data_IF_504861922196
#
_entry.id   IF_504861922196
#
_cell.length_a   1.000
_cell.length_b   1.000
_cell.length_c   1.000
_cell.angle_alpha   90.00
_cell.angle_beta   90.00
_cell.angle_gamma   90.00
#
_symmetry.space_group_name_H-M   'P 1'
#
loop_
_entity.id
_entity.type
_entity.pdbx_description
1 polymer ?
#
# COMPACT_ATOMS: atom_id res chain seq x y z
N UNK A 1 43.50 -29.15 -37.33
CA UNK A 1 41.75 -28.75 -36.77
C UNK A 1 41.00 -29.22 -35.30
N UNK A 2 42.17 -29.06 -34.30
CA UNK A 2 41.32 -29.39 -33.12
C UNK A 2 41.18 -28.51 -31.99
N UNK A 3 41.34 -26.88 -32.31
CA UNK A 3 41.64 -26.04 -31.75
C UNK A 3 40.76 -24.82 -31.52
N UNK A 4 39.64 -25.36 -33.00
CA UNK A 4 38.03 -24.05 -32.44
C UNK A 4 37.14 -24.88 -31.85
N UNK A 5 37.09 -26.20 -31.71
CA UNK A 5 35.72 -26.22 -30.71
C UNK A 5 36.10 -25.59 -29.01
N UNK A 6 37.16 -25.71 -28.71
CA UNK A 6 36.97 -25.01 -27.32
C UNK A 6 36.41 -23.45 -26.96
N UNK A 7 36.59 -23.14 -28.00
CA UNK A 7 36.45 -21.47 -27.84
C UNK A 7 35.11 -21.65 -28.23
N UNK A 8 34.23 -22.32 -28.67
CA UNK A 8 32.74 -21.89 -28.65
C UNK A 8 32.09 -22.90 -27.68
N UNK A 9 32.18 -23.32 -26.57
CA UNK A 9 32.23 -23.81 -25.40
C UNK A 9 32.23 -22.82 -24.63
N UNK A 10 33.18 -22.07 -24.33
CA UNK A 10 33.21 -21.13 -23.43
C UNK A 10 32.71 -19.74 -23.43
N UNK A 11 31.50 -19.85 -24.76
CA UNK A 11 30.93 -18.61 -25.17
C UNK A 11 29.68 -18.97 -24.91
N UNK A 12 29.13 -20.16 -24.69
CA UNK A 12 27.73 -20.46 -24.36
C UNK A 12 27.32 -20.27 -22.98
N UNK A 13 28.17 -20.45 -22.22
CA UNK A 13 28.23 -20.67 -20.59
C UNK A 13 28.22 -19.19 -20.48
N UNK A 14 28.48 -18.56 -20.48
CA UNK A 14 27.85 -17.01 -20.23
C UNK A 14 26.75 -16.70 -19.85
N UNK A 15 25.78 -16.98 -20.78
CA UNK A 15 24.83 -16.63 -21.31
C UNK A 15 23.39 -17.40 -20.47
N UNK A 16 23.92 -18.17 -19.75
CA UNK A 16 23.44 -19.60 -18.26
C UNK A 16 23.01 -18.66 -17.25
N UNK A 17 23.69 -17.88 -16.63
CA UNK A 17 23.25 -16.72 -15.37
C UNK A 17 22.02 -16.38 -15.93
N UNK A 18 21.16 -17.05 -15.53
CA UNK A 18 20.05 -16.19 -15.44
C UNK A 18 19.40 -15.38 -14.69
N UNK A 19 19.24 -14.00 -15.20
CA UNK A 19 19.24 -12.96 -14.64
C UNK A 19 17.73 -13.19 -13.73
N UNK A 20 17.17 -13.22 -12.62
CA UNK A 20 16.27 -13.08 -12.35
C UNK A 20 15.39 -12.33 -12.52
N UNK A 21 14.56 -12.06 -13.64
CA UNK A 21 13.99 -10.68 -13.99
C UNK A 21 13.05 -10.25 -12.42
N UNK A 22 13.40 -9.32 -11.77
CA UNK A 22 12.67 -8.42 -11.09
C UNK A 22 11.30 -8.61 -11.51
N UNK A 23 10.04 -8.56 -10.68
CA UNK A 23 8.46 -7.95 -11.29
C UNK A 23 8.53 -6.75 -11.08
N UNK A 24 8.52 -6.39 -12.78
CA UNK A 24 7.98 -4.44 -12.39
C UNK A 24 7.07 -4.04 -11.74
N UNK A 25 6.09 -5.03 -11.21
CA UNK A 25 4.78 -4.24 -10.61
C UNK A 25 5.16 -4.22 -8.80
N UNK A 26 6.57 -4.84 -8.79
CA UNK A 26 7.16 -4.39 -7.52
C UNK A 26 7.39 -2.58 -7.16
N UNK A 27 8.17 -1.68 -8.15
CA UNK A 27 7.80 -0.68 -8.60
C UNK A 27 7.08 0.33 -8.62
N UNK A 28 6.70 0.64 -7.55
CA UNK A 28 5.60 1.30 -7.28
C UNK A 28 5.36 2.37 -5.82
N UNK A 29 4.59 3.29 -5.52
CA UNK A 29 4.01 4.03 -4.33
C UNK A 29 2.53 4.57 -4.15
N UNK A 30 2.39 4.71 -2.82
CA UNK A 30 1.05 4.88 -3.07
C UNK A 30 0.87 6.04 -3.08
N UNK A 31 0.20 6.41 -3.99
CA UNK A 31 0.17 8.10 -3.77
C UNK A 31 -0.38 9.16 -2.86
N UNK A 32 -0.92 8.47 -1.52
CA UNK A 32 -0.73 8.96 0.12
C UNK A 32 -1.90 10.31 0.09
N UNK A 33 -1.33 11.35 0.22
CA UNK A 33 -2.28 13.06 0.08
C UNK A 33 -1.61 13.78 -0.77
N UNK A 34 -0.92 12.94 -1.70
CA UNK A 34 -0.50 13.80 -2.91
C UNK A 34 -1.38 14.97 -3.41
N UNK A 35 -2.60 14.32 -4.40
CA UNK A 35 -3.80 15.17 -4.66
C UNK A 35 -3.93 16.43 -3.60
N UNK A 36 -4.23 16.09 -2.27
CA UNK A 36 -4.68 17.40 -1.91
C UNK A 36 -3.60 18.23 -1.23
N UNK A 37 -2.35 18.15 -1.77
CA UNK A 37 -0.64 19.35 -1.77
C UNK A 37 -0.46 19.36 -3.07
N UNK A 38 -0.67 19.06 -3.92
CA UNK A 38 -0.28 18.99 -5.33
C UNK A 38 -1.69 19.27 -6.22
N UNK A 39 -0.79 19.83 -7.64
CA UNK A 39 -1.87 20.28 -8.68
C UNK A 39 -1.28 19.37 -9.60
N UNK A 40 -2.09 18.38 -10.26
CA UNK A 40 -1.37 17.08 -10.96
C UNK A 40 -1.17 18.63 -12.34
N UNK A 41 -1.96 19.46 -12.69
CA UNK A 41 -1.40 20.98 -13.41
C UNK A 41 -0.12 21.03 -13.43
N UNK A 42 0.52 20.83 -12.14
CA UNK A 42 1.75 21.30 -11.84
C UNK A 42 2.95 20.52 -12.82
N UNK A 43 3.15 21.03 -13.24
CA UNK A 43 4.44 20.42 -14.46
C UNK A 43 5.92 20.24 -13.58
N UNK A 44 6.38 20.52 -12.47
CA UNK A 44 7.18 20.41 -11.65
C UNK A 44 6.84 18.52 -10.88
N UNK A 45 5.90 18.71 -10.06
CA UNK A 45 5.44 17.95 -9.34
C UNK A 45 5.18 16.81 -10.47
N UNK A 46 4.24 16.74 -11.71
CA UNK A 46 4.44 15.44 -12.50
C UNK A 46 5.32 15.04 -13.26
N UNK A 47 6.56 16.16 -13.91
CA UNK A 47 8.06 15.77 -14.23
C UNK A 47 8.37 14.35 -13.09
N UNK A 48 8.61 15.07 -11.68
CA UNK A 48 8.97 13.99 -10.74
C UNK A 48 8.28 12.95 -10.34
N UNK A 49 7.12 12.65 -10.71
CA UNK A 49 6.31 11.51 -10.78
C UNK A 49 7.08 10.85 -12.07
N UNK A 50 6.85 11.57 -13.30
CA UNK A 50 7.42 10.58 -14.74
C UNK A 50 9.06 9.52 -14.29
N UNK A 51 9.69 11.10 -13.73
CA UNK A 51 11.09 10.38 -13.42
C UNK A 51 11.36 9.52 -12.54
N UNK A 52 10.42 8.89 -12.07
CA UNK A 52 10.04 8.16 -11.23
C UNK A 52 9.62 6.94 -11.58
N UNK A 53 8.86 6.86 -12.93
CA UNK A 53 8.60 5.71 -13.50
C UNK A 53 7.94 4.51 -13.10
N UNK A 54 6.85 5.26 -11.99
CA UNK A 54 6.33 4.18 -11.35
C UNK A 54 5.43 2.87 -12.20
N UNK A 55 5.41 1.76 -11.85
CA UNK A 55 4.58 0.58 -12.64
C UNK A 55 3.58 0.71 -12.13
N UNK A 56 3.33 0.64 -10.75
CA UNK A 56 2.21 0.30 -9.77
C UNK A 56 1.43 1.48 -9.05
N UNK A 57 0.43 1.89 -9.26
CA UNK A 57 0.12 3.15 -7.84
C UNK A 57 -1.07 2.79 -7.40
N UNK A 58 -0.91 3.18 -6.18
CA UNK A 58 -2.31 2.78 -5.08
C UNK A 58 -3.16 4.35 -4.95
N UNK A 59 -4.22 3.37 -5.23
CA UNK A 59 -5.90 4.62 -5.34
C UNK A 59 -7.02 4.49 -4.12
N UNK A 60 -7.00 5.24 -3.82
CA UNK A 60 -6.83 6.46 -3.19
C UNK A 60 -5.68 7.16 -2.60
N UNK A 61 -4.91 5.81 -1.76
CA UNK A 61 -3.82 7.08 -1.25
C UNK A 61 -3.81 6.95 0.50
N UNK A 62 -3.18 7.68 0.78
CA UNK A 62 -3.33 7.94 2.29
C UNK A 62 -5.06 8.36 2.82
N UNK A 63 -5.49 8.04 3.33
CA UNK A 63 -7.12 8.10 3.99
C UNK A 63 -7.84 7.75 3.19
N UNK A 64 -7.06 6.35 2.26
CA UNK A 64 -7.93 5.39 1.16
C UNK A 64 -9.51 4.86 2.18
N UNK A 65 -9.20 4.94 3.42
CA UNK A 65 -10.33 4.27 4.29
C UNK A 65 -11.68 5.14 4.24
N UNK A 66 -11.26 6.72 3.63
CA UNK A 66 -12.37 7.84 4.00
C UNK A 66 -12.77 8.45 2.94
N UNK A 67 -12.17 7.59 1.84
CA UNK A 67 -12.52 8.04 0.26
C UNK A 67 -13.77 7.61 -0.07
N UNK A 68 -14.73 8.56 -0.80
CA UNK A 68 -15.97 8.74 -0.94
C UNK A 68 -15.78 9.61 -2.68
N UNK A 69 -16.37 9.63 -3.46
CA UNK A 69 -16.81 9.80 -4.89
C UNK A 69 -17.95 10.98 -4.55
N UNK A 70 -19.01 11.45 -3.68
CA UNK A 70 -19.53 12.37 -3.31
C UNK A 70 -20.00 12.11 -1.79
N UNK A 71 -20.47 13.74 -1.41
CA UNK A 71 -20.68 14.11 -0.09
C UNK A 71 -19.09 14.28 1.23
N UNK A 72 -18.34 14.64 0.36
CA UNK A 72 -16.86 14.81 0.76
C UNK A 72 -15.60 15.95 0.73
N UNK A 73 -15.35 16.28 1.43
CA UNK A 73 -14.18 17.48 0.68
C UNK A 73 -13.17 16.69 -0.09
N UNK A 74 -13.51 16.99 -1.43
CA UNK A 74 -12.26 16.34 -2.24
C UNK A 74 -12.03 15.10 -1.96
N UNK A 75 -13.25 14.33 -2.10
CA UNK A 75 -13.26 13.09 -1.90
C UNK A 75 -12.66 12.08 -0.57
N UNK A 76 -12.67 12.87 0.47
CA UNK A 76 -12.18 13.22 1.76
C UNK A 76 -12.77 13.20 2.69
N UNK A 77 -14.02 12.39 3.60
CA UNK A 77 -14.65 12.98 4.52
C UNK A 77 -14.32 12.88 6.11
N UNK A 78 -13.78 14.42 6.36
CA UNK A 78 -13.09 14.58 7.78
C UNK A 78 -13.55 14.43 8.94
N UNK A 79 -15.18 14.23 9.16
CA UNK A 79 -15.86 13.79 10.36
C UNK A 79 -15.51 12.22 10.02
N UNK A 80 -15.42 11.58 9.04
CA UNK A 80 -15.42 10.02 9.37
C UNK A 80 -14.11 9.75 9.51
N UNK A 81 -12.57 10.36 9.44
CA UNK A 81 -11.36 10.15 9.89
C UNK A 81 -11.40 10.37 11.91
N UNK A 82 -12.20 11.99 12.22
CA UNK A 82 -12.30 12.08 13.58
C UNK A 82 -12.88 10.96 14.36
N UNK A 83 -14.30 10.57 13.50
CA UNK A 83 -14.42 9.18 14.34
C UNK A 83 -13.84 7.57 14.44
N UNK A 84 -13.52 7.72 13.68
CA UNK A 84 -12.53 6.13 13.03
C UNK A 84 -11.29 6.07 13.29
N UNK A 85 -10.42 7.20 13.20
CA UNK A 85 -9.01 6.87 13.62
C UNK A 85 -8.92 7.55 14.74
N UNK A 86 -8.46 6.96 15.61
CA UNK A 86 -8.24 7.19 17.25
C UNK A 86 -6.80 8.57 17.60
N UNK A 87 -5.93 8.38 16.65
CA UNK A 87 -5.13 9.27 16.39
C UNK A 87 -4.77 9.96 15.63
N UNK A 88 -5.85 10.52 14.86
CA UNK A 88 -5.91 11.87 14.03
C UNK A 88 -6.06 12.66 14.72
N UNK A 89 -5.07 13.47 15.23
CA UNK A 89 -4.45 15.00 15.94
C UNK A 89 -5.69 16.20 15.38
N UNK A 90 -6.45 16.77 15.97
CA UNK A 90 -7.27 17.76 15.60
C UNK A 90 -6.81 18.46 14.86
N UNK A 91 -5.43 19.03 14.97
CA UNK A 91 -4.50 20.29 14.32
C UNK A 91 -4.47 19.70 13.13
N UNK A 92 -3.76 17.73 12.54
CA UNK A 92 -4.15 17.76 11.35
C UNK A 92 -5.42 17.95 10.60
N UNK A 93 -6.33 16.99 11.29
CA UNK A 93 -7.57 17.34 10.23
C UNK A 93 -8.22 18.88 10.47
N UNK A 94 -7.76 19.72 11.06
CA UNK A 94 -7.99 21.19 10.65
C UNK A 94 -7.00 21.72 9.54
N UNK A 95 -5.99 21.30 9.40
CA UNK A 95 -5.08 21.62 8.27
C UNK A 95 -5.52 21.05 7.37
N UNK A 96 -6.04 20.05 7.06
CA UNK A 96 -6.52 19.13 5.85
C UNK A 96 -7.66 19.68 5.88
N UNK A 97 -9.12 20.20 6.16
CA UNK A 97 -9.70 20.93 6.24
C UNK A 97 -9.49 22.58 5.10
N UNK A 98 -8.47 23.31 5.29
CA UNK A 98 -8.13 24.32 5.08
C UNK A 98 -7.44 24.07 3.45
N UNK A 99 -6.74 22.86 3.61
CA UNK A 99 -6.46 22.79 1.72
C UNK A 99 -7.26 21.90 1.18
N UNK A 100 -8.17 20.62 1.64
CA UNK A 100 -9.50 20.71 1.31
C UNK A 100 -10.20 22.05 0.70
N UNK A 101 -10.65 22.73 1.64
CA UNK A 101 -11.44 23.88 1.24
C UNK A 101 -10.85 24.29 -0.09
N UNK A 102 -9.63 24.56 -0.11
CA UNK A 102 -9.12 25.52 -1.29
C UNK A 102 -9.06 24.86 -2.69
N UNK A 103 -9.42 23.43 -2.95
CA UNK A 103 -9.84 22.52 -4.02
C UNK A 103 -11.54 22.21 -4.04
N UNK A 104 -12.44 23.15 -3.72
CA UNK A 104 -13.72 22.98 -3.54
C UNK A 104 -14.44 23.02 -4.65
N UNK A 105 -13.33 22.80 -6.12
CA UNK A 105 -14.37 23.11 -7.25
C UNK A 105 -14.51 21.98 -7.54
N UNK A 106 -14.00 20.49 -6.93
CA UNK A 106 -14.16 19.24 -7.09
C UNK A 106 -14.65 18.53 -5.94
N UNK A 107 -15.71 17.80 -6.18
CA UNK A 107 -16.34 16.56 -5.34
C UNK A 107 -15.53 15.60 -4.96
N UNK A 108 -14.23 15.38 -6.15
CA UNK A 108 -13.00 14.27 -5.61
C UNK A 108 -12.13 14.13 -6.34
N UNK A 109 -10.70 13.89 -6.44
CA UNK A 109 -9.70 13.83 -7.34
C UNK A 109 -9.46 12.09 -7.78
N UNK A 110 -10.61 11.56 -8.03
CA UNK A 110 -10.36 10.05 -9.28
C UNK A 110 -10.01 10.58 -10.48
N UNK A 111 -10.33 11.49 -11.18
CA UNK A 111 -9.84 11.91 -12.29
C UNK A 111 -8.48 12.67 -12.55
N UNK A 112 -8.12 13.23 -11.18
CA UNK A 112 -6.83 14.09 -11.27
C UNK A 112 -5.94 12.61 -11.06
N UNK A 113 -6.14 11.53 -10.55
CA UNK A 113 -5.57 10.45 -10.32
C UNK A 113 -5.36 9.03 -11.83
N UNK A 114 -6.93 9.11 -12.39
CA UNK A 114 -6.32 8.39 -13.72
C UNK A 114 -5.25 8.80 -14.67
N UNK A 115 -5.69 10.80 -14.45
CA UNK A 115 -4.34 11.25 -15.52
C UNK A 115 -3.17 11.30 -14.92
N UNK A 116 -2.46 10.95 -13.97
CA UNK A 116 -1.69 10.81 -13.65
C UNK A 116 -1.20 8.99 -14.21
N UNK A 117 -2.53 8.55 -13.92
CA UNK A 117 -1.87 6.68 -13.87
C UNK A 117 -1.45 6.86 -15.46
N UNK A 118 -2.09 7.32 -16.16
CA UNK A 118 -2.05 6.98 -17.54
C UNK A 118 -0.94 7.54 -18.52
N UNK A 119 -0.14 9.09 -17.91
CA UNK A 119 1.02 9.52 -17.82
C UNK A 119 1.62 8.99 -17.69
N UNK A 120 2.29 8.29 -16.51
CA UNK A 120 2.82 7.25 -15.97
C UNK A 120 2.99 5.61 -16.29
N UNK A 121 1.74 5.64 -17.55
CA UNK A 121 1.39 4.41 -17.97
C UNK A 121 1.65 3.54 -16.73
N UNK A 122 1.21 3.23 -15.39
CA UNK A 122 0.74 2.69 -14.49
C UNK A 122 -0.10 1.60 -14.29
N UNK A 123 -0.14 0.95 -14.18
CA UNK A 123 -0.79 -0.19 -13.29
C UNK A 123 -1.66 0.29 -11.92
N UNK A 124 -2.72 0.26 -11.50
CA UNK A 124 -3.57 0.79 -10.55
C UNK A 124 -3.68 -0.27 -9.18
N UNK A 125 -3.17 -0.32 -8.21
CA UNK A 125 -4.29 -1.29 -7.32
C UNK A 125 -5.31 -0.32 -6.24
N UNK A 126 -6.70 -0.22 -6.16
CA UNK A 126 -7.72 0.00 -5.46
C UNK A 126 -7.68 -0.34 -3.90
N UNK A 127 -7.58 0.37 -3.44
CA UNK A 127 -7.67 0.37 -1.83
C UNK A 127 -9.21 1.09 -1.20
N UNK A 128 -10.26 -0.27 -1.51
CA UNK A 128 -11.40 0.38 -0.97
C UNK A 128 -11.99 0.58 0.35
N UNK A 129 -12.49 1.88 0.85
CA UNK A 129 -12.99 2.51 1.75
C UNK A 129 -14.27 1.02 2.12
N UNK A 130 -14.30 0.36 3.32
CA UNK A 130 -15.18 -1.12 3.73
C UNK A 130 -15.15 -0.07 5.06
N UNK A 131 -14.91 1.16 5.55
CA UNK A 131 -15.68 1.38 6.79
C UNK A 131 -16.61 2.01 6.92
N UNK A 132 -17.25 3.18 5.85
CA UNK A 132 -17.53 3.89 5.92
C UNK A 132 -18.44 4.31 3.96
N UNK A 133 -17.68 3.63 3.13
CA UNK A 133 -18.85 3.63 2.30
C UNK A 133 -19.62 2.52 2.07
N UNK A 134 -19.83 1.93 0.60
CA UNK A 134 -21.48 1.03 0.56
C UNK A 134 -20.86 0.79 -0.68
N UNK A 135 -21.16 -1.24 -1.20
CA UNK A 135 -21.06 -1.98 -2.32
C UNK A 135 -21.02 -0.69 -3.66
N UNK A 136 -22.03 -0.45 -3.55
CA UNK A 136 -22.39 0.36 -4.86
C UNK A 136 -21.72 1.52 -5.09
N UNK A 137 -20.92 1.88 -4.38
CA UNK A 137 -19.71 3.24 -4.60
C UNK A 137 -18.58 2.49 -5.09
N UNK A 138 -18.11 1.44 -4.20
CA UNK A 138 -17.05 0.74 -4.74
C UNK A 138 -16.94 0.57 -6.15
N UNK A 139 -18.66 -0.43 -6.52
CA UNK A 139 -18.30 -0.92 -7.63
C UNK A 139 -18.44 0.05 -8.94
N UNK A 140 -19.15 1.46 -8.40
CA UNK A 140 -18.95 3.15 -9.38
C UNK A 140 -17.65 3.14 -9.10
N UNK A 141 -16.75 2.98 -8.61
CA UNK A 141 -14.86 3.59 -8.33
C UNK A 141 -14.35 2.56 -9.47
N UNK A 142 -14.71 1.29 -8.84
CA UNK A 142 -13.88 0.34 -10.12
C UNK A 142 -14.17 0.36 -11.41
N UNK A 143 -15.77 0.43 -11.71
CA UNK A 143 -16.37 1.18 -12.85
C UNK A 143 -15.48 2.15 -13.79
N UNK A 144 -15.24 3.29 -12.85
CA UNK A 144 -14.67 4.33 -13.58
C UNK A 144 -13.12 4.07 -13.71
N UNK A 145 -12.59 3.65 -12.59
CA UNK A 145 -10.77 3.08 -13.40
C UNK A 145 -11.04 2.68 -14.50
N UNK A 146 -11.93 1.12 -14.56
CA UNK A 146 -11.83 0.35 -15.79
C UNK A 146 -12.19 0.96 -17.41
N UNK A 147 -13.79 2.12 -17.06
CA UNK A 147 -14.16 2.47 -17.94
C UNK A 147 -12.94 3.24 -18.69
N UNK A 148 -12.02 4.39 -17.62
CA UNK A 148 -11.18 5.05 -17.91
C UNK A 148 -10.20 4.21 -18.80
N UNK A 149 -10.42 2.89 -19.21
CA UNK A 149 -8.66 2.25 -19.59
C UNK A 149 -7.61 2.28 -18.86
N UNK A 150 -7.45 2.36 -17.34
CA UNK A 150 -6.86 1.68 -16.35
C UNK A 150 -6.67 0.20 -16.22
N UNK A 151 -5.75 -0.04 -16.01
CA UNK A 151 -5.11 -1.13 -15.92
C UNK A 151 -5.11 -1.64 -14.53
N UNK A 152 -6.58 -2.37 -13.60
CA UNK A 152 -6.42 -2.64 -12.37
C UNK A 152 -6.35 -3.90 -11.90
N UNK A 153 -5.33 -3.70 -11.44
CA UNK A 153 -4.39 -5.12 -10.48
C UNK A 153 -5.12 -6.18 -9.90
N UNK A 154 -5.89 -5.09 -8.87
CA UNK A 154 -7.03 -5.90 -8.02
C UNK A 154 -7.46 -4.43 -6.49
N UNK A 155 -8.18 -5.26 -5.97
CA UNK A 155 -8.74 -4.49 -5.24
C UNK A 155 -8.51 -4.74 -3.64
N UNK A 156 -7.27 -3.74 -2.67
CA UNK A 156 -7.30 -3.83 -1.20
C UNK A 156 -8.59 -3.49 -0.47
N UNK A 157 -9.02 -4.39 0.54
CA UNK A 157 -10.28 -4.62 1.68
C UNK A 157 -9.69 -3.80 2.34
N UNK A 158 -9.67 -2.25 2.43
CA UNK A 158 -9.06 -1.22 3.33
C UNK A 158 -7.82 -1.11 3.46
N UNK A 159 -7.25 0.04 4.09
CA UNK A 159 -6.05 -0.10 4.49
C UNK A 159 -5.49 -0.22 5.64
N UNK A 160 -4.48 -0.91 6.12
CA UNK A 160 -4.02 -0.99 7.70
C UNK A 160 -5.30 -1.09 8.88
N UNK A 161 -6.63 -1.77 8.60
CA UNK A 161 -7.23 -2.05 9.86
C UNK A 161 -7.30 -2.24 10.82
N UNK A 162 -5.65 -3.49 10.79
CA UNK A 162 -4.79 -3.86 12.12
C UNK A 162 -4.84 -2.35 12.89
N UNK A 163 -4.28 -2.05 12.36
CA UNK A 163 -3.54 -0.75 13.48
C UNK A 163 -4.33 0.04 14.48
N UNK A 164 -3.67 -0.30 15.46
CA UNK A 164 -4.29 0.57 16.58
C UNK A 164 -5.12 1.90 16.88
N UNK A 165 -5.15 2.60 15.62
CA UNK A 165 -6.06 3.80 15.29
C UNK A 165 -7.40 3.68 15.18
N UNK A 166 -7.40 2.17 14.23
CA UNK A 166 -9.58 1.25 14.44
C UNK A 166 -9.23 0.82 15.40
N UNK A 167 -8.54 -0.08 16.57
CA UNK A 167 -8.64 -0.95 17.62
C UNK A 167 -10.28 -0.68 18.52
N UNK A 168 -10.89 0.34 18.75
CA UNK A 168 -12.17 0.92 19.27
C UNK A 168 -12.99 0.28 18.38
N UNK A 169 -13.15 -0.05 16.89
CA UNK A 169 -14.08 0.08 16.23
C UNK A 169 -13.88 -1.34 15.46
N UNK A 170 -12.89 -2.07 15.25
CA UNK A 170 -12.34 -2.55 14.52
C UNK A 170 -11.53 -4.12 15.25
N UNK A 171 -11.55 -4.81 14.74
CA UNK A 171 -11.12 -6.41 15.34
C UNK A 171 -11.51 -7.55 14.28
N UNK A 172 -11.18 -8.20 14.81
CA UNK A 172 -10.34 -9.29 13.06
C UNK A 172 -11.85 -10.14 12.62
N UNK A 173 -12.68 -10.17 13.33
CA UNK A 173 -14.20 -10.81 13.28
C UNK A 173 -14.79 -10.28 12.86
N UNK A 174 -14.72 -8.30 12.94
CA UNK A 174 -15.65 -7.46 12.23
C UNK A 174 -14.78 -7.49 10.78
N UNK A 175 -13.45 -7.32 10.69
CA UNK A 175 -12.78 -7.14 9.64
C UNK A 175 -12.90 -8.04 8.43
N UNK A 176 -13.58 -9.41 8.77
CA UNK A 176 -13.68 -10.63 7.81
C UNK A 176 -15.33 -10.42 7.43
N UNK A 177 -15.81 -10.27 8.69
CA UNK A 177 -17.37 -9.78 8.08
C UNK A 177 -17.94 -9.11 7.06
N UNK A 178 -17.16 -7.82 7.27
CA UNK A 178 -17.17 -6.78 6.17
C UNK A 178 -16.09 -7.19 5.14
N UNK A 179 -14.95 -7.81 5.28
CA UNK A 179 -14.28 -7.94 3.86
C UNK A 179 -15.33 -9.40 2.99
N UNK A 180 -15.80 -9.97 3.57
CA UNK A 180 -16.79 -10.94 2.98
C UNK A 180 -17.89 -10.35 2.04
N UNK A 181 -18.51 -9.05 2.76
CA UNK A 181 -19.70 -8.62 1.90
C UNK A 181 -19.07 -8.14 1.10
N UNK A 182 -17.72 -6.85 1.06
CA UNK A 182 -17.77 -6.21 -0.34
C UNK A 182 -16.99 -7.56 -1.25
N UNK A 183 -16.15 -7.88 -1.24
CA UNK A 183 -15.80 -9.61 -1.80
C UNK A 183 -16.73 -9.61 -2.36
N UNK A 184 -18.17 -10.42 -2.34
CA UNK A 184 -19.17 -11.17 -2.56
C UNK A 184 -19.76 -10.26 -3.89
N UNK A 185 -19.82 -8.60 -3.71
CA UNK A 185 -20.42 -7.72 -4.05
C UNK A 185 -19.33 -7.82 -5.76
N UNK A 186 -18.03 -7.40 -5.10
CA UNK A 186 -17.24 -7.21 -6.58
C UNK A 186 -16.79 -8.60 -7.09
N UNK A 187 -17.35 -9.70 -6.61
CA UNK A 187 -16.67 -11.30 -6.99
C UNK A 187 -18.35 -10.86 -7.88
N UNK A 188 -19.22 -11.02 -7.72
CA UNK A 188 -20.62 -10.93 -8.44
C UNK A 188 -20.65 -10.01 -9.88
N UNK A 189 -19.81 -8.53 -10.01
CA UNK A 189 -20.18 -8.15 -10.90
C UNK A 189 -18.77 -8.03 -11.87
N UNK A 190 -17.25 -8.53 -11.22
CA UNK A 190 -16.09 -8.95 -11.51
C UNK A 190 -15.39 -9.99 -11.22
N UNK A 191 -15.96 -10.82 -11.69
CA UNK A 191 -15.39 -12.21 -11.09
C UNK A 191 -14.38 -12.81 -10.61
N UNK A 192 -13.54 -11.93 -12.09
CA UNK A 192 -11.60 -12.57 -11.87
C UNK A 192 -10.84 -11.41 -11.35
N UNK A 193 -11.53 -10.51 -11.18
CA UNK A 193 -10.88 -9.52 -10.53
C UNK A 193 -10.08 -9.36 -8.77
N UNK A 194 -8.79 -9.72 -8.80
CA UNK A 194 -8.12 -10.15 -7.54
C UNK A 194 -8.34 -8.72 -6.00
N UNK A 195 -8.49 -9.67 -5.40
CA UNK A 195 -9.05 -9.37 -4.02
C UNK A 195 -8.20 -9.78 -3.07
N UNK A 196 -7.85 -8.28 -2.31
CA UNK A 196 -6.46 -8.68 -1.14
C UNK A 196 -7.00 -8.52 0.22
N UNK A 197 -6.47 -8.88 1.36
CA UNK A 197 -7.21 -8.21 2.30
C UNK A 197 -5.76 -7.94 3.41
N UNK A 198 -5.80 -7.06 4.65
CA UNK A 198 -4.93 -6.62 5.55
C UNK A 198 -4.75 -7.54 6.83
N UNK A 199 -3.63 -7.94 6.34
CA UNK A 199 -2.82 -8.91 7.21
C UNK A 199 -2.71 -7.76 8.76
N UNK A 200 -1.74 -8.30 9.82
CA UNK A 200 -1.67 -8.06 11.17
C UNK A 200 -0.16 -7.73 10.59
N UNK A 201 0.89 -7.08 10.99
CA UNK A 201 2.13 -6.91 11.25
C UNK A 201 2.68 -8.65 12.46
N UNK A 202 3.23 -9.02 11.94
CA UNK A 202 4.09 -10.74 12.40
C UNK A 202 5.03 -10.09 13.05
N UNK A 203 5.92 -8.83 13.57
CA UNK A 203 6.47 -8.35 14.67
C UNK A 203 6.36 -7.61 15.85
N UNK A 204 5.31 -8.06 16.15
CA UNK A 204 3.73 -6.86 17.15
C UNK A 204 3.18 -8.05 17.67
N UNK A 205 3.73 -8.29 19.21
CA UNK A 205 3.37 -8.93 19.67
C UNK A 205 2.05 -8.08 21.03
N UNK A 206 1.11 -8.39 20.47
CA UNK A 206 -0.19 -6.98 20.54
C UNK A 206 -1.37 -8.11 20.85
N UNK A 207 -2.21 -7.72 21.81
CA UNK A 207 -3.09 -8.94 22.61
C UNK A 207 -4.44 -8.58 21.63
N UNK A 208 -4.67 -7.42 20.88
CA UNK A 208 -6.09 -7.27 19.81
C UNK A 208 -5.16 -7.72 18.63
N UNK A 209 -3.83 -8.01 18.17
CA UNK A 209 -3.91 -8.71 16.80
C UNK A 209 -3.46 -10.23 16.81
N UNK A 210 -4.02 -10.77 18.39
CA UNK A 210 -4.28 -12.08 18.87
C UNK A 210 -4.85 -12.89 18.06
N UNK A 211 -4.34 -13.94 16.93
CA UNK A 211 -5.24 -14.83 15.88
C UNK A 211 -5.64 -14.06 14.64
N UNK A 212 -5.52 -12.60 14.57
CA UNK A 212 -5.95 -11.62 13.13
C UNK A 212 -5.70 -12.50 12.18
N UNK A 213 -4.42 -12.78 12.09
CA UNK A 213 -3.57 -13.86 10.71
C UNK A 213 -3.73 -15.06 10.39
N UNK A 214 -4.22 -15.99 11.42
CA UNK A 214 -5.01 -17.37 11.82
C UNK A 214 -6.18 -17.64 11.38
N UNK A 215 -7.09 -16.47 11.87
CA UNK A 215 -8.47 -16.38 11.47
C UNK A 215 -8.64 -16.14 9.84
N UNK A 216 -7.95 -14.98 9.72
CA UNK A 216 -7.83 -14.74 8.17
C UNK A 216 -7.30 -15.68 7.33
N UNK A 217 -6.36 -16.03 7.55
CA UNK A 217 -6.08 -17.19 7.06
C UNK A 217 -6.95 -18.86 6.60
N UNK A 218 -7.82 -18.77 7.56
CA UNK A 218 -8.65 -19.94 7.01
C UNK A 218 -9.97 -19.47 6.57
N UNK A 219 -9.95 -18.20 6.05
CA UNK A 219 -10.58 -17.86 5.10
C UNK A 219 -10.55 -17.52 3.35
N UNK A 220 -11.65 -17.88 2.55
CA UNK A 220 -11.06 -18.20 1.01
C UNK A 220 -11.78 -17.41 0.14
N UNK A 221 -12.22 -16.21 0.50
CA UNK A 221 -12.89 -15.15 -0.10
C UNK A 221 -12.26 -13.86 -1.02
N UNK A 222 -10.72 -14.21 -0.44
CA UNK A 222 -9.52 -13.29 -1.11
C UNK A 222 -8.62 -14.17 -2.09
N UNK A 223 -8.05 -13.09 -2.37
CA UNK A 223 -6.64 -14.13 -3.51
C UNK A 223 -5.51 -13.61 -2.62
N UNK A 224 -5.42 -12.81 -2.33
CA UNK A 224 -4.00 -12.55 -1.40
C UNK A 224 -3.76 -11.36 -0.48
N UNK A 225 -2.67 -11.22 0.12
CA UNK A 225 -2.87 -10.30 1.42
C UNK A 225 -2.27 -9.24 1.16
N UNK A 226 -2.12 -8.35 1.98
CA UNK A 226 -1.20 -7.06 1.76
C UNK A 226 -0.46 -7.04 3.19
N UNK A 227 0.84 -6.50 3.11
CA UNK A 227 1.78 -6.88 4.14
C UNK A 227 2.13 -5.69 4.31
N UNK A 228 2.62 -4.56 5.32
CA UNK A 228 3.14 -3.72 5.48
C UNK A 228 4.28 -3.67 6.47
N UNK A 229 5.49 -4.07 5.65
CA UNK A 229 6.72 -4.39 6.78
C UNK A 229 7.59 -3.45 6.42
N UNK A 230 7.27 -2.35 8.33
CA UNK A 230 8.35 -1.49 8.47
C UNK A 230 9.17 -1.30 8.69
N UNK A 231 10.38 -1.19 7.76
CA UNK A 231 11.94 -1.63 8.31
C UNK A 231 12.21 -0.58 9.35
N UNK A 232 12.32 -0.72 11.00
CA UNK A 232 12.94 -0.30 11.48
C UNK A 232 14.25 0.15 11.57
N UNK A 233 14.77 1.02 10.04
CA UNK A 233 16.23 1.41 10.41
C UNK A 233 16.76 2.59 11.45
N UNK A 234 16.00 2.90 11.76
CA UNK A 234 16.01 4.30 13.28
C UNK A 234 16.07 3.59 14.63
N UNK A 235 17.29 4.09 15.67
CA UNK A 235 16.93 3.48 17.23
C UNK A 235 16.95 4.30 18.38
N UNK A 236 15.65 3.89 18.90
CA UNK A 236 15.33 4.95 19.98
C UNK A 236 14.23 4.71 20.21
N UNK A 237 13.41 5.33 21.08
CA UNK A 237 11.73 4.75 21.57
C UNK A 237 11.15 6.19 21.09
N UNK A 238 10.31 5.55 20.82
CA UNK A 238 8.77 6.67 20.25
C UNK A 238 8.12 7.00 21.45
N UNK A 239 7.06 8.17 21.07
CA UNK A 239 6.66 8.65 21.95
C UNK A 239 5.53 7.91 23.18
N UNK A 240 5.69 6.40 22.31
CA UNK A 240 4.93 5.31 23.17
C UNK A 240 5.72 4.33 23.80
N UNK A 241 7.08 5.15 23.87
CA UNK A 241 8.04 4.06 24.45
C UNK A 241 8.48 2.82 23.60
N UNK A 242 8.20 2.65 22.72
CA UNK A 242 8.47 1.98 21.97
C UNK A 242 9.74 1.70 20.98
N UNK A 243 10.70 0.68 21.03
CA UNK A 243 11.85 1.19 20.59
C UNK A 243 12.11 1.21 19.31
N UNK A 244 12.55 2.41 18.76
CA UNK A 244 13.11 3.00 17.39
C UNK A 244 14.54 2.60 17.27
N UNK A 245 15.49 2.64 16.36
CA UNK A 245 16.43 2.64 16.22
C UNK A 245 16.98 3.71 15.64
N UNK A 246 17.65 5.02 16.61
CA UNK A 246 17.75 6.16 16.32
C UNK A 246 19.66 6.18 16.14
N UNK A 247 20.38 7.13 14.89
CA UNK A 247 21.31 7.06 14.84
C UNK A 247 21.59 7.86 16.45
N UNK A 248 23.06 7.44 16.96
CA UNK A 248 23.12 8.36 18.50
C UNK A 248 23.80 9.65 18.00
N UNK A 249 23.14 10.66 19.54
CA UNK A 249 23.36 12.04 18.98
C UNK A 249 24.77 12.62 19.17
N UNK A 250 24.30 13.32 17.73
CA UNK A 250 26.54 13.72 17.55
C UNK A 250 27.36 12.92 16.25
N UNK A 251 26.45 12.74 15.99
CA UNK A 251 27.09 11.28 14.76
C UNK A 251 26.54 12.20 13.45
N UNK A 252 27.71 12.36 13.01
CA UNK A 252 28.31 13.43 12.00
C UNK A 252 27.36 12.44 10.63
N UNK A 253 26.89 13.42 9.49
CA UNK A 253 26.04 12.85 8.39
C UNK A 253 26.55 11.94 7.32
N UNK A 254 27.78 11.47 7.51
CA UNK A 254 28.45 10.84 6.44
C UNK A 254 28.17 9.25 7.09
N UNK A 255 28.08 9.81 8.49
CA UNK A 255 28.19 8.29 9.33
C UNK A 255 26.90 7.93 9.90
N UNK A 256 26.11 8.83 9.91
CA UNK A 256 24.75 8.40 9.56
C UNK A 256 24.35 7.90 8.39
N UNK A 257 25.02 8.23 7.46
CA UNK A 257 24.49 7.76 6.23
C UNK A 257 25.35 6.28 5.96
N UNK A 258 25.98 6.07 6.43
CA UNK A 258 26.42 4.40 6.17
C UNK A 258 26.00 3.66 7.48
N UNK A 259 25.37 3.75 8.85
CA UNK A 259 24.62 3.41 9.66
C UNK A 259 23.27 2.99 8.92
N UNK A 260 22.24 3.98 7.99
CA UNK A 260 21.83 3.60 7.62
C UNK A 260 21.47 2.92 6.38
N UNK A 261 22.50 2.99 5.61
CA UNK A 261 22.38 2.05 4.40
C UNK A 261 22.97 0.81 4.91
N UNK A 262 24.09 0.85 5.66
CA UNK A 262 24.29 -1.11 6.40
C UNK A 262 22.85 -1.72 7.37
N UNK A 263 21.92 -0.73 7.81
CA UNK A 263 20.74 -1.09 8.30
C UNK A 263 19.81 -1.64 7.38
N UNK A 264 19.70 -0.88 6.35
CA UNK A 264 18.57 -1.03 5.04
C UNK A 264 19.64 -2.39 4.23
N UNK A 265 20.45 -2.61 3.64
CA UNK A 265 20.80 -3.44 3.47
C UNK A 265 20.85 -4.82 4.40
N UNK A 266 21.26 -4.81 5.90
CA UNK A 266 20.66 -5.57 6.42
C UNK A 266 19.21 -6.46 6.28
N UNK A 267 18.35 -4.96 6.34
CA UNK A 267 16.53 -5.72 6.94
C UNK A 267 16.71 -6.27 4.91
N UNK A 268 17.05 -5.84 4.31
CA UNK A 268 16.28 -5.87 2.58
C UNK A 268 17.92 -7.74 2.25
N UNK A 269 18.71 -7.91 2.76
CA UNK A 269 19.11 -9.25 2.85
C UNK A 269 18.56 -10.32 3.63
N UNK A 270 18.32 -9.79 5.14
CA UNK A 270 17.84 -11.31 5.92
C UNK A 270 16.33 -11.03 6.45
N UNK A 271 16.19 -9.81 7.57
CA UNK A 271 15.15 -9.36 8.41
C UNK A 271 13.84 -9.58 7.51
N UNK A 272 13.83 -8.64 6.37
CA UNK A 272 12.23 -9.12 5.24
C UNK A 272 12.19 -10.42 5.14
N UNK A 273 13.05 -10.84 4.74
CA UNK A 273 12.98 -12.26 4.25
C UNK A 273 12.43 -13.49 5.55
N UNK A 274 12.92 -13.00 6.54
CA UNK A 274 12.40 -14.08 7.85
C UNK A 274 11.03 -13.37 8.54
N UNK A 275 10.80 -11.95 7.44
CA UNK A 275 9.46 -11.86 8.08
C UNK A 275 8.20 -12.22 6.64
N UNK A 276 8.42 -12.14 5.72
CA UNK A 276 8.11 -12.66 4.84
C UNK A 276 7.80 -14.91 4.68
N UNK A 277 8.92 -15.47 5.82
CA UNK A 277 8.79 -16.89 5.73
C UNK A 277 7.36 -16.82 7.12
N UNK A 278 7.65 -15.90 8.01
CA UNK A 278 6.34 -15.76 8.70
C UNK A 278 5.62 -16.18 8.22
N UNK A 279 4.89 -15.00 7.22
CA UNK A 279 3.26 -14.72 6.41
C UNK A 279 3.42 -16.10 5.72
N UNK A 280 4.13 -16.63 4.88
CA UNK A 280 3.97 -17.90 4.21
C UNK A 280 3.65 -18.88 4.88
N UNK A 281 4.00 -19.03 5.99
CA UNK A 281 4.07 -20.59 6.95
C UNK A 281 2.24 -20.51 7.71
N UNK A 282 2.54 -19.18 7.42
CA UNK A 282 0.57 -18.58 8.16
C UNK A 282 -0.43 -18.62 6.95
N UNK A 283 -0.41 -17.88 6.13
CA UNK A 283 -1.20 -17.67 5.00
C UNK A 283 -0.60 -19.10 3.39
N UNK A 284 -0.62 -20.43 3.80
CA UNK A 284 0.31 -20.83 3.11
C UNK A 284 -1.07 -21.16 1.51
N UNK A 285 -0.46 -20.99 0.58
CA UNK A 285 -1.41 -21.14 -1.32
C UNK A 285 -2.01 -19.92 -1.02
N UNK A 286 -1.64 -18.62 -0.54
CA UNK A 286 -2.21 -17.65 -0.38
C UNK A 286 -0.96 -16.71 -1.43
N UNK A 287 -1.63 -15.61 -2.66
CA UNK A 287 -0.61 -14.61 -2.87
C UNK A 287 -0.54 -13.61 -2.17
N UNK A 288 0.95 -12.58 -2.19
CA UNK A 288 1.00 -11.98 -1.80
C UNK A 288 0.82 -10.41 -2.46
N UNK A 289 0.61 -8.90 -2.21
CA UNK A 289 0.69 -7.77 -2.85
C UNK A 289 1.71 -6.94 -2.04
#
# INVERSE_FOLDING_TARGET
MKKFVFLSLFFISINLIGQNKVNPNLFGFRTSLAFVFFDIQDSVFMNDVQSLSPNVLSFPGGFGNFYHLKGAGYGIKLDEIKKYHKQSKIKTVSNLNKIIFNKNHQENYIYDFIEMAKTTNSSVIYDANIISSNPEEILQIIRILLDSGINLLGVELGGELSNRSYSHFMNIEKYISLSKLYAASIRNTYKDLPIAVVSAPNNRELSRLENWNDKLAKEDFYDAIIIHPYAKIVKGKDVAGRMLTVIPEGTGAADSYTIYKDRAVKYISSDFNEEIKKYNKTFDNKKYG
#
